data_IF_555220773915
#
_entry.id   IF_555220773915
#
_cell.length_a   1.000
_cell.length_b   1.000
_cell.length_c   1.000
_cell.angle_alpha   90.00
_cell.angle_beta   90.00
_cell.angle_gamma   90.00
#
_symmetry.space_group_name_H-M   'P 1'
#
loop_
_entity.id
_entity.type
_entity.pdbx_description
1 polymer ?
#
# COMPACT_ATOMS: atom_id res chain seq x y z
N UNK A 1 -18.82 -18.78 9.34
CA UNK A 1 -17.12 -18.92 9.41
C UNK A 1 -16.92 -20.38 9.00
N UNK A 2 -17.28 -21.88 9.17
CA UNK A 2 -17.15 -22.82 8.58
C UNK A 2 -17.78 -22.99 6.81
N UNK A 3 -18.50 -21.91 6.71
CA UNK A 3 -18.52 -21.91 5.06
C UNK A 3 -17.63 -20.93 4.40
N UNK A 4 -17.41 -20.15 5.37
CA UNK A 4 -16.12 -19.55 4.60
C UNK A 4 -14.77 -20.33 4.38
N UNK A 5 -14.47 -21.12 5.04
CA UNK A 5 -13.22 -22.05 4.99
C UNK A 5 -13.46 -23.07 3.99
N UNK A 6 -14.61 -23.25 3.97
CA UNK A 6 -15.59 -24.48 3.31
C UNK A 6 -15.56 -23.65 1.91
N UNK A 7 -15.49 -22.52 1.64
CA UNK A 7 -15.12 -21.74 0.33
C UNK A 7 -14.08 -22.53 -0.60
N UNK A 8 -13.04 -22.79 0.13
CA UNK A 8 -11.72 -23.51 -0.33
C UNK A 8 -11.90 -24.60 -0.96
N UNK A 9 -12.71 -25.57 -0.86
CA UNK A 9 -13.68 -26.61 -1.20
C UNK A 9 -13.92 -25.89 -2.22
N UNK A 10 -14.86 -25.11 -2.60
CA UNK A 10 -16.14 -25.06 -3.83
C UNK A 10 -15.34 -24.10 -4.87
N UNK A 11 -14.00 -23.67 -4.28
CA UNK A 11 -13.36 -22.80 -5.72
C UNK A 11 -12.45 -23.87 -6.52
N UNK A 12 -11.44 -24.83 -5.57
CA UNK A 12 -10.89 -26.09 -5.80
C UNK A 12 -12.26 -26.96 -6.70
N UNK A 13 -13.20 -27.21 -6.52
CA UNK A 13 -14.12 -27.87 -7.60
C UNK A 13 -14.12 -27.23 -8.65
N UNK A 14 -14.60 -25.61 -9.04
CA UNK A 14 -14.08 -24.84 -10.20
C UNK A 14 -13.32 -24.72 -11.09
N UNK A 15 -11.85 -26.07 -10.59
CA UNK A 15 -10.78 -26.01 -10.98
C UNK A 15 -10.63 -26.37 -12.20
N UNK A 16 -9.96 -26.00 -13.13
CA UNK A 16 -9.47 -26.05 -14.81
C UNK A 16 -8.32 -26.84 -14.97
N UNK A 17 -8.10 -27.00 -15.91
CA UNK A 17 -6.37 -27.07 -16.04
C UNK A 17 -5.58 -26.24 -16.50
N UNK A 18 -4.59 -26.70 -15.34
CA UNK A 18 -3.19 -25.59 -15.03
C UNK A 18 -3.36 -24.26 -14.05
N UNK A 19 -4.59 -24.91 -13.23
CA UNK A 19 -4.12 -23.60 -12.11
C UNK A 19 -3.14 -23.63 -11.38
N UNK A 20 -2.41 -22.79 -10.57
CA UNK A 20 -1.47 -22.95 -9.89
C UNK A 20 -1.48 -22.42 -8.66
N UNK A 21 -2.72 -21.06 -8.17
CA UNK A 21 -2.43 -20.22 -7.62
C UNK A 21 -4.33 -20.52 -6.69
N UNK A 22 -4.88 -20.37 -5.75
CA UNK A 22 -6.01 -20.30 -5.26
C UNK A 22 -5.80 -18.76 -4.40
N UNK A 23 -6.67 -17.85 -4.64
CA UNK A 23 -6.89 -16.84 -4.35
C UNK A 23 -7.76 -16.85 -3.52
N UNK A 24 -8.22 -16.18 -1.75
CA UNK A 24 -9.45 -16.00 -1.58
C UNK A 24 -9.93 -14.63 -1.03
N UNK A 25 -10.33 -14.07 -0.83
CA UNK A 25 -10.52 -12.46 -0.37
C UNK A 25 -11.73 -11.84 -0.29
N UNK A 26 -11.99 -10.84 0.32
CA UNK A 26 -13.68 -10.47 1.14
C UNK A 26 -13.59 -10.12 -0.66
N UNK A 27 -15.21 -8.93 -0.36
CA UNK A 27 -15.99 -8.57 -1.34
C UNK A 27 -15.73 -7.03 -1.41
N UNK A 28 -15.37 -6.57 -0.10
CA UNK A 28 -14.85 -5.28 0.03
C UNK A 28 -13.30 -4.93 -0.19
N UNK A 29 -12.83 -5.60 -0.75
CA UNK A 29 -11.22 -5.75 -1.12
C UNK A 29 -10.91 -5.48 -2.22
N UNK A 30 -9.99 -4.82 -2.92
CA UNK A 30 -9.22 -4.42 -4.19
C UNK A 30 -8.31 -4.90 -4.20
N UNK A 31 -7.43 -5.59 -5.37
CA UNK A 31 -6.61 -6.45 -6.14
C UNK A 31 -5.97 -6.08 -7.12
N UNK A 32 -4.63 -6.02 -6.66
CA UNK A 32 -4.00 -5.52 -8.12
C UNK A 32 -3.12 -6.96 -8.23
N UNK A 33 -4.07 -7.51 -9.63
CA UNK A 33 -3.62 -8.70 -10.10
C UNK A 33 -2.36 -8.75 -11.10
N UNK A 34 -1.90 -7.80 -11.69
CA UNK A 34 -0.54 -7.77 -12.01
C UNK A 34 0.67 -7.72 -11.37
N UNK A 35 0.73 -7.13 -10.12
CA UNK A 35 1.59 -7.61 -9.39
C UNK A 35 1.69 -8.64 -8.64
N UNK A 36 -0.05 -9.19 -8.13
CA UNK A 36 -0.06 -10.66 -7.82
C UNK A 36 0.79 -12.01 -8.79
N UNK A 37 0.44 -11.48 -9.95
CA UNK A 37 0.97 -12.53 -11.23
C UNK A 37 2.94 -12.52 -11.12
N UNK A 38 3.53 -10.99 -10.90
CA UNK A 38 4.46 -11.11 -10.84
C UNK A 38 4.96 -11.74 -9.35
N UNK A 39 4.55 -11.30 -8.58
CA UNK A 39 5.33 -11.67 -7.06
C UNK A 39 5.34 -12.93 -7.40
N UNK A 40 3.88 -13.92 -7.21
CA UNK A 40 3.55 -15.61 -7.12
C UNK A 40 4.57 -16.30 -8.43
N UNK A 41 4.66 -15.22 -9.40
CA UNK A 41 5.88 -15.88 -10.76
C UNK A 41 7.11 -16.26 -9.73
N UNK A 42 7.44 -15.43 -8.78
CA UNK A 42 8.83 -16.12 -7.76
C UNK A 42 8.52 -17.43 -7.22
N UNK A 43 7.71 -17.79 -7.03
CA UNK A 43 7.53 -19.09 -6.28
C UNK A 43 7.00 -20.44 -7.54
N UNK A 44 8.38 -21.73 -6.60
CA UNK A 44 7.87 -22.95 -7.08
C UNK A 44 6.17 -23.06 -6.93
N UNK A 45 5.12 -23.02 -7.93
CA UNK A 45 3.77 -23.17 -7.31
C UNK A 45 3.52 -24.49 -7.23
N UNK A 46 4.10 -25.57 -7.64
CA UNK A 46 4.44 -27.19 -7.45
C UNK A 46 4.65 -27.20 -5.52
N UNK A 47 4.96 -26.32 -4.76
CA UNK A 47 5.33 -26.74 -3.48
C UNK A 47 4.11 -26.27 -2.50
N UNK A 48 4.06 -26.53 -1.38
CA UNK A 48 3.04 -25.77 -0.03
C UNK A 48 3.47 -24.75 0.04
N UNK A 49 2.22 -23.69 -0.27
CA UNK A 49 2.59 -21.99 0.05
C UNK A 49 1.35 -21.44 0.83
N UNK A 50 1.26 -21.02 1.84
CA UNK A 50 -0.07 -19.90 2.32
C UNK A 50 1.14 -18.59 2.56
N UNK A 51 0.63 -17.69 1.21
CA UNK A 51 0.87 -16.10 1.67
C UNK A 51 -0.49 -15.33 1.74
N UNK A 52 -0.10 -14.06 2.28
CA UNK A 52 -0.94 -12.98 2.43
C UNK A 52 -0.93 -12.70 3.29
N UNK A 53 -1.55 -11.32 3.64
CA UNK A 53 -1.44 -10.00 4.71
C UNK A 53 -1.78 -10.28 6.00
N UNK A 54 -1.11 -9.40 6.65
CA UNK A 54 -1.12 -9.33 8.23
C UNK A 54 -1.80 -8.33 8.81
N UNK A 55 -2.79 -7.87 9.49
CA UNK A 55 -3.21 -6.43 10.12
C UNK A 55 -1.75 -5.46 10.19
N UNK A 56 -2.04 -4.11 10.03
CA UNK A 56 -1.44 -3.28 10.34
C UNK A 56 -1.57 -2.51 11.76
N UNK A 57 -2.66 -3.42 12.34
CA UNK A 57 -3.41 -3.06 13.90
C UNK A 57 -2.62 -4.36 14.70
N UNK A 58 -1.82 -4.11 15.87
CA UNK A 58 -1.24 -4.95 16.42
C UNK A 58 -2.16 -5.74 17.35
N UNK A 59 -3.29 -5.30 17.71
CA UNK A 59 -3.86 -5.99 18.52
C UNK A 59 -5.28 -7.18 17.49
N UNK A 60 -5.23 -6.91 16.43
CA UNK A 60 -5.98 -8.04 15.72
C UNK A 60 -5.06 -9.06 15.48
N UNK A 61 -3.52 -8.97 15.29
CA UNK A 61 -2.48 -9.81 15.13
C UNK A 61 -2.66 -10.65 16.50
N UNK A 62 -2.29 -10.09 17.53
CA UNK A 62 -2.45 -10.50 18.91
C UNK A 62 -4.08 -11.88 19.60
N UNK A 63 -4.67 -10.69 18.74
CA UNK A 63 -5.92 -11.65 19.14
C UNK A 63 -6.41 -12.58 18.19
N UNK A 64 -5.80 -12.77 16.89
CA UNK A 64 -6.36 -13.74 15.68
C UNK A 64 -5.09 -14.59 15.90
N UNK A 65 -3.93 -14.45 14.99
CA UNK A 65 -2.53 -15.17 14.99
C UNK A 65 -1.30 -13.98 14.07
N UNK A 66 -0.32 -13.63 15.19
CA UNK A 66 0.77 -13.34 13.90
C UNK A 66 1.40 -14.43 12.76
N UNK A 67 0.71 -15.80 13.01
CA UNK A 67 1.06 -16.78 11.87
C UNK A 67 -0.22 -17.04 10.53
N UNK A 68 -1.08 -16.22 10.70
CA UNK A 68 -2.17 -16.15 9.47
C UNK A 68 -2.28 -14.95 8.97
N UNK A 69 -2.54 -15.15 7.72
CA UNK A 69 -3.17 -14.22 6.75
C UNK A 69 -4.39 -13.66 6.51
N UNK A 70 -4.57 -12.50 7.17
CA UNK A 70 -6.09 -12.21 7.25
C UNK A 70 -7.15 -12.11 6.17
N UNK A 71 -8.21 -12.58 5.92
CA UNK A 71 -9.12 -12.59 5.13
C UNK A 71 -9.36 -11.64 3.99
N UNK A 72 -9.64 -10.43 4.85
CA UNK A 72 -9.84 -9.11 4.27
C UNK A 72 -8.62 -8.60 3.25
N UNK A 73 -7.06 -9.05 3.90
CA UNK A 73 -6.33 -8.35 2.73
C UNK A 73 -6.04 -9.79 1.80
N UNK A 74 -6.70 -10.31 1.77
CA UNK A 74 -6.59 -11.64 0.67
C UNK A 74 -5.69 -12.50 1.16
N UNK A 75 -5.77 -14.06 0.88
CA UNK A 75 -4.88 -14.90 1.20
C UNK A 75 -4.54 -15.85 0.03
N UNK A 76 -3.64 -16.47 -0.60
CA UNK A 76 -3.11 -17.57 -1.55
C UNK A 76 -2.58 -18.63 -1.06
N UNK A 77 -2.92 -19.81 -1.69
CA UNK A 77 -2.59 -21.05 -1.51
C UNK A 77 -2.31 -21.49 -2.68
N UNK A 78 -0.97 -22.09 -2.67
CA UNK A 78 -0.87 -22.74 -3.89
C UNK A 78 -1.60 -24.24 -4.45
N UNK A 79 -1.39 -24.26 -5.44
CA UNK A 79 -2.36 -25.36 -5.95
C UNK A 79 -2.65 -26.79 -5.05
N UNK A 80 -1.25 -26.98 -4.93
CA UNK A 80 -1.20 -28.65 -4.30
C UNK A 80 -1.37 -28.89 -2.83
N UNK A 81 -1.37 -27.00 -2.53
CA UNK A 81 -1.81 -27.14 -0.69
C UNK A 81 -3.65 -26.68 -0.72
N UNK A 82 -4.02 -26.18 -2.01
CA UNK A 82 -5.53 -26.23 -2.29
C UNK A 82 -6.36 -27.59 -2.20
N UNK A 83 -5.59 -28.69 -2.95
CA UNK A 83 -5.81 -29.54 -3.14
C UNK A 83 -5.59 -30.45 -2.03
N UNK A 84 -4.90 -30.81 -1.19
CA UNK A 84 -4.78 -30.85 0.46
C UNK A 84 -6.05 -30.61 1.00
N UNK A 85 -6.29 -29.68 1.32
CA UNK A 85 -7.04 -29.08 1.94
C UNK A 85 -8.39 -29.08 1.62
N UNK A 86 -8.66 -29.08 0.23
CA UNK A 86 -10.16 -29.56 0.15
C UNK A 86 -10.60 -31.09 0.36
N UNK A 87 -9.65 -31.88 0.59
CA UNK A 87 -10.06 -33.21 1.20
C UNK A 87 -9.92 -33.04 2.70
N UNK A 88 -9.45 -31.92 3.42
CA UNK A 88 -8.93 -31.94 4.70
C UNK A 88 -9.90 -31.36 5.29
N UNK A 89 -10.68 -30.24 5.02
CA UNK A 89 -11.08 -28.94 5.75
C UNK A 89 -12.82 -29.42 6.59
N UNK A 90 -13.43 -30.13 5.90
CA UNK A 90 -14.52 -31.03 6.83
C UNK A 90 -14.07 -31.65 8.28
N UNK A 91 -12.84 -32.22 7.83
CA UNK A 91 -12.03 -32.64 9.39
C UNK A 91 -11.49 -31.83 10.10
N UNK A 92 -10.95 -30.94 9.76
CA UNK A 92 -10.79 -29.69 10.57
C UNK A 92 -11.45 -29.07 11.26
N UNK A 93 -12.76 -29.17 10.48
CA UNK A 93 -13.90 -28.23 10.96
C UNK A 93 -14.32 -28.88 11.94
N UNK A 94 -14.45 -30.32 12.15
CA UNK A 94 -14.86 -30.93 13.62
C UNK A 94 -13.88 -30.81 14.25
N UNK A 95 -12.99 -30.84 14.29
CA UNK A 95 -11.47 -30.79 15.28
C UNK A 95 -11.60 -29.43 15.69
N UNK A 96 -11.87 -28.21 15.58
CA UNK A 96 -11.72 -26.87 15.82
C UNK A 96 -12.77 -26.55 16.24
N UNK A 97 -14.08 -26.78 16.43
CA UNK A 97 -15.20 -26.42 16.60
C UNK A 97 -15.59 -25.23 17.46
N UNK A 98 -14.96 -24.82 18.04
CA UNK A 98 -14.75 -23.59 19.27
C UNK A 98 -14.08 -22.39 18.44
N UNK A 99 -13.64 -22.56 17.34
CA UNK A 99 -12.96 -21.19 16.73
C UNK A 99 -14.03 -20.73 16.01
N UNK A 100 -13.87 -19.11 16.48
CA UNK A 100 -14.93 -18.46 15.87
C UNK A 100 -14.40 -17.21 15.08
N UNK A 101 -13.50 -17.75 13.85
CA UNK A 101 -12.70 -16.39 12.83
C UNK A 101 -12.65 -17.71 11.97
N UNK A 102 -12.93 -17.30 10.57
CA UNK A 102 -12.79 -18.16 9.46
C UNK A 102 -11.24 -18.13 8.97
N UNK A 103 -10.57 -17.30 9.22
CA UNK A 103 -9.17 -16.75 8.59
C UNK A 103 -8.35 -17.65 9.81
N UNK A 104 -8.63 -17.88 11.17
CA UNK A 104 -8.07 -18.73 12.10
C UNK A 104 -8.12 -19.90 12.14
N UNK A 105 -9.45 -20.40 11.38
CA UNK A 105 -9.70 -21.74 11.15
C UNK A 105 -8.85 -22.27 9.88
N UNK A 106 -8.99 -21.51 9.28
CA UNK A 106 -7.78 -21.87 8.18
C UNK A 106 -6.75 -21.40 8.15
N UNK A 107 -6.30 -20.77 8.93
CA UNK A 107 -4.59 -21.10 9.41
C UNK A 107 -4.53 -22.14 10.06
N UNK A 108 -5.08 -22.66 11.14
CA UNK A 108 -5.07 -24.04 11.85
C UNK A 108 -5.03 -25.25 11.02
N UNK A 109 -6.18 -24.99 10.04
CA UNK A 109 -6.43 -26.13 9.78
C UNK A 109 -4.81 -26.70 8.08
N UNK A 110 -4.17 -25.33 8.19
CA UNK A 110 -2.80 -25.25 6.85
C UNK A 110 -1.90 -25.36 7.83
N UNK A 111 -1.67 -25.39 9.13
CA UNK A 111 -0.61 -25.78 10.24
C UNK A 111 -0.74 -27.30 10.23
N UNK A 112 -2.22 -28.06 10.29
CA UNK A 112 -2.44 -29.22 10.45
C UNK A 112 -1.96 -30.10 9.60
N UNK A 113 -1.57 -29.71 8.24
CA UNK A 113 -0.70 -30.11 6.83
C UNK A 113 0.18 -30.13 7.44
N UNK A 114 1.18 -28.90 8.03
CA UNK A 114 2.47 -28.66 8.25
C UNK A 114 3.01 -27.71 7.46
N UNK A 115 2.19 -26.71 7.14
CA UNK A 115 2.52 -25.41 6.27
C UNK A 115 2.26 -24.40 7.06
N UNK A 116 3.43 -23.16 7.16
CA UNK A 116 3.53 -22.11 7.83
C UNK A 116 2.95 -21.39 6.78
N UNK A 117 2.60 -19.67 7.87
CA UNK A 117 2.22 -18.56 6.64
C UNK A 117 3.46 -18.06 6.46
N UNK A 118 3.52 -17.55 5.07
CA UNK A 118 4.53 -16.74 4.62
C UNK A 118 3.76 -15.01 4.55
N UNK A 119 4.58 -14.12 5.08
CA UNK A 119 3.64 -12.79 4.64
C UNK A 119 3.72 -12.26 3.42
N UNK A 120 3.28 -11.69 2.70
CA UNK A 120 3.41 -10.60 1.52
C UNK A 120 3.33 -9.09 2.26
N UNK A 121 4.33 -8.47 2.22
CA UNK A 121 4.43 -7.17 2.46
C UNK A 121 3.00 -5.71 1.98
N UNK A 122 2.59 -6.30 0.65
CA UNK A 122 1.74 -5.45 -0.09
C UNK A 122 0.12 -5.84 0.04
N UNK A 123 0.35 -6.81 0.53
CA UNK A 123 -1.51 -7.41 1.18
C UNK A 123 -1.44 -6.62 2.28
N UNK A 124 -2.37 -5.96 2.32
CA UNK A 124 -3.08 -5.21 3.33
C UNK A 124 -4.38 -5.36 3.65
N UNK A 125 -4.49 -5.44 4.92
CA UNK A 125 -5.81 -6.06 5.99
C UNK A 125 -6.96 -4.15 6.45
N UNK A 126 -5.77 -3.43 6.47
CA UNK A 126 -6.03 -2.11 6.69
C UNK A 126 -7.02 -2.08 8.23
N UNK A 127 -6.90 -2.51 8.92
CA UNK A 127 -7.37 -2.43 10.23
C UNK A 127 -7.49 -1.26 11.20
N UNK A 128 -7.34 -0.08 10.15
CA UNK A 128 -7.34 1.27 10.42
C UNK A 128 -8.34 2.25 10.21
N UNK A 129 -8.59 3.22 10.96
CA UNK A 129 -10.08 4.05 10.38
C UNK A 129 -9.94 5.60 10.05
N UNK A 130 -10.37 6.28 9.16
CA UNK A 130 -10.53 7.64 9.26
C UNK A 130 -9.48 7.64 8.02
N UNK A 131 -9.18 8.50 7.90
CA UNK A 131 -7.90 9.21 7.34
C UNK A 131 -6.73 8.06 7.21
N UNK A 132 -6.87 7.32 5.94
CA UNK A 132 -5.74 6.51 6.08
C UNK A 132 -4.71 6.93 5.00
N UNK A 133 -4.74 8.54 4.59
CA UNK A 133 -3.90 9.18 3.80
C UNK A 133 -2.48 8.99 3.48
N UNK A 134 -2.11 8.97 4.81
CA UNK A 134 -0.48 8.82 5.62
C UNK A 134 -0.17 7.51 5.56
N UNK A 135 -0.98 6.56 5.42
CA UNK A 135 -0.22 5.05 5.21
C UNK A 135 0.07 4.84 3.55
N UNK A 136 -1.26 5.13 3.11
CA UNK A 136 -0.47 5.08 1.79
C UNK A 136 0.29 6.25 0.73
N UNK A 137 0.01 6.95 1.63
CA UNK A 137 1.49 7.85 1.35
C UNK A 137 2.45 7.40 1.63
N UNK A 138 2.72 6.46 2.76
CA UNK A 138 4.06 6.06 2.56
C UNK A 138 4.59 4.40 2.97
N UNK A 139 4.01 3.92 1.71
CA UNK A 139 4.00 2.10 1.22
C UNK A 139 5.11 1.95 1.81
N UNK A 140 4.97 0.78 2.14
CA UNK A 140 6.54 -0.25 2.01
C UNK A 140 7.09 -0.54 0.52
N UNK A 141 8.21 -0.68 0.57
CA UNK A 141 8.96 -1.14 -0.54
C UNK A 141 8.84 -2.80 -0.98
N UNK A 142 7.32 -2.86 -1.13
CA UNK A 142 6.55 -4.38 -2.06
C UNK A 142 5.69 -3.79 -3.05
N UNK A 143 5.29 -4.61 -3.85
CA UNK A 143 4.16 -4.55 -4.85
C UNK A 143 2.92 -4.19 -4.41
N UNK A 144 1.99 -3.59 -3.92
CA UNK A 144 1.14 -3.62 -3.92
C UNK A 144 0.05 -4.24 -4.38
N UNK A 145 -0.57 -5.17 -3.56
CA UNK A 145 -1.20 -6.38 -3.93
C UNK A 145 -3.02 -6.35 -3.79
N UNK A 146 -3.23 -6.37 -2.66
CA UNK A 146 -4.26 -5.99 -1.62
C UNK A 146 -4.28 -4.59 -0.88
N UNK A 147 -5.65 -4.07 -0.95
CA UNK A 147 -6.09 -3.00 0.15
C UNK A 147 -7.44 -3.42 0.53
N UNK A 148 -7.72 -3.29 1.94
CA UNK A 148 -9.17 -4.09 2.34
C UNK A 148 -9.92 -2.67 3.18
N UNK A 149 -10.73 -3.23 4.12
CA UNK A 149 -11.47 -2.50 4.69
C UNK A 149 -11.26 -0.80 3.85
N UNK A 150 -11.95 -0.67 3.24
CA UNK A 150 -12.13 0.31 2.10
C UNK A 150 -13.73 1.38 2.68
N UNK A 151 -14.32 0.65 3.52
CA UNK A 151 -15.59 0.69 3.75
C UNK A 151 -15.43 1.78 5.28
N UNK A 152 -14.53 0.86 5.69
CA UNK A 152 -14.31 1.76 7.28
C UNK A 152 -13.38 3.01 7.55
N UNK A 153 -12.37 3.14 6.22
CA UNK A 153 -11.78 4.48 5.93
C UNK A 153 -12.41 5.02 5.22
N UNK A 154 -12.09 6.90 5.63
CA UNK A 154 -12.74 7.52 4.85
C UNK A 154 -12.51 7.62 3.61
N UNK A 155 -12.89 8.24 2.16
CA UNK A 155 -12.82 8.15 1.05
C UNK A 155 -11.21 8.22 0.67
N UNK A 156 -10.74 7.25 -0.42
CA UNK A 156 -9.30 7.00 -0.36
C UNK A 156 -8.49 8.82 -0.91
N UNK A 157 -9.66 9.31 -2.26
CA UNK A 157 -9.69 10.88 -2.07
C UNK A 157 -10.38 11.66 -1.94
N UNK A 158 -10.44 12.55 -0.45
CA UNK A 158 -11.05 13.39 0.20
C UNK A 158 -12.32 14.07 -0.64
N UNK A 159 -12.17 14.62 -1.93
CA UNK A 159 -12.85 15.61 -2.56
C UNK A 159 -14.65 14.49 -3.21
N UNK A 160 -14.24 13.04 -3.51
CA UNK A 160 -15.12 12.05 -4.31
C UNK A 160 -15.24 11.06 -3.09
N UNK A 161 -16.35 10.02 -3.86
CA UNK A 161 -17.21 9.19 -2.82
C UNK A 161 -16.00 7.93 -2.47
N UNK A 162 -16.52 6.52 -1.86
CA UNK A 162 -15.62 5.89 -1.73
C UNK A 162 -15.24 4.61 -2.87
N UNK A 163 -16.40 4.93 -3.80
CA UNK A 163 -16.48 4.14 -4.77
C UNK A 163 -15.55 4.47 -5.89
N UNK A 164 -15.93 5.94 -5.99
CA UNK A 164 -15.81 6.69 -7.17
C UNK A 164 -13.93 7.13 -6.75
N UNK A 165 -13.49 6.78 -5.39
CA UNK A 165 -11.97 7.19 -5.11
C UNK A 165 -11.32 5.48 -5.73
N UNK A 166 -12.02 4.50 -5.08
CA UNK A 166 -11.32 3.46 -5.48
C UNK A 166 -10.95 3.23 -7.06
N UNK A 167 -12.23 3.46 -7.76
CA UNK A 167 -11.91 3.87 -9.49
C UNK A 167 -10.55 4.31 -9.57
N UNK A 168 -10.96 5.60 -9.50
CA UNK A 168 -9.80 7.00 -9.21
C UNK A 168 -8.48 5.70 -9.38
N UNK A 169 -8.15 5.53 -8.25
CA UNK A 169 -7.02 5.19 -7.77
C UNK A 169 -6.50 3.67 -8.83
N UNK A 170 -7.59 3.07 -9.34
CA UNK A 170 -7.60 2.04 -10.56
C UNK A 170 -7.28 2.47 -11.91
N UNK A 171 -7.21 4.01 -11.89
CA UNK A 171 -6.88 4.80 -13.12
C UNK A 171 -5.32 4.37 -13.08
N UNK A 172 -4.38 4.66 -12.54
CA UNK A 172 -3.64 4.77 -11.78
C UNK A 172 -2.75 2.81 -12.00
N UNK A 173 -3.33 2.48 -11.35
CA UNK A 173 -3.15 0.70 -11.38
C UNK A 173 -3.37 0.19 -12.96
N UNK A 174 -4.07 0.58 -13.24
CA UNK A 174 -3.90 0.09 -14.56
C UNK A 174 -2.86 0.86 -15.63
N UNK A 175 -2.56 1.55 -15.64
CA UNK A 175 -1.41 2.13 -16.26
C UNK A 175 0.29 1.16 -16.08
N UNK A 176 0.19 0.90 -14.63
CA UNK A 176 1.20 0.78 -14.51
C UNK A 176 1.14 0.29 -12.20
N UNK A 177 0.69 -1.05 -12.30
CA UNK A 177 0.47 -1.44 -11.18
C UNK A 177 1.88 -1.73 -10.24
N UNK A 178 3.27 -2.02 -11.06
CA UNK A 178 4.49 -2.15 -10.17
C UNK A 178 5.24 -0.77 -9.66
N UNK A 179 4.37 0.05 -9.96
CA UNK A 179 4.46 1.61 -9.45
C UNK A 179 4.01 1.92 -8.05
N UNK A 180 2.32 1.66 -7.87
CA UNK A 180 1.32 1.67 -7.45
C UNK A 180 2.11 2.04 -5.72
N UNK A 181 1.50 3.10 -5.07
CA UNK A 181 2.06 3.56 -3.77
C UNK A 181 3.61 3.92 -3.67
N UNK A 182 4.63 3.31 -4.64
CA UNK A 182 5.65 3.50 -4.03
C UNK A 182 5.96 4.92 -3.83
N UNK A 183 7.01 4.89 -3.08
CA UNK A 183 7.23 6.16 -2.21
C UNK A 183 8.98 6.44 -2.56
N UNK A 184 8.86 7.81 -3.66
CA UNK A 184 9.78 8.39 -3.90
C UNK A 184 10.33 9.62 -3.85
N UNK A 185 11.21 9.83 -2.59
CA UNK A 185 12.03 11.11 -2.17
C UNK A 185 13.01 11.69 -2.94
N UNK A 186 12.75 13.04 -3.20
CA UNK A 186 13.57 13.53 -3.79
C UNK A 186 13.65 15.18 -3.47
N UNK A 187 14.86 15.80 -3.97
CA UNK A 187 14.97 17.30 -2.87
C UNK A 187 15.42 18.07 -4.40
N UNK A 188 14.42 19.35 -4.13
CA UNK A 188 14.87 20.65 -4.75
C UNK A 188 15.94 21.26 -4.03
N UNK A 189 17.36 21.22 -3.50
CA UNK A 189 18.06 21.94 -2.97
C UNK A 189 17.86 23.47 -3.00
N UNK A 190 18.48 24.41 -4.19
CA UNK A 190 17.48 25.44 -4.48
C UNK A 190 16.30 26.11 -4.01
N UNK A 191 15.57 25.30 -3.21
CA UNK A 191 14.43 26.00 -2.86
C UNK A 191 14.26 25.60 -1.16
N UNK A 192 15.02 24.50 -1.00
CA UNK A 192 15.38 23.39 0.02
C UNK A 192 13.69 23.08 0.25
N UNK A 193 13.39 22.10 -0.42
CA UNK A 193 12.38 21.23 -0.08
C UNK A 193 12.53 20.09 -0.48
N UNK A 194 11.60 19.17 0.44
CA UNK A 194 11.69 17.89 0.34
C UNK A 194 10.13 17.32 -0.55
N UNK A 195 10.50 16.90 -1.78
CA UNK A 195 9.24 15.99 -2.01
C UNK A 195 9.02 14.15 -1.80
N UNK A 196 7.93 13.99 -1.37
CA UNK A 196 8.02 12.90 -0.83
C UNK A 196 6.12 12.26 -2.11
N UNK A 197 6.45 11.17 -3.09
CA UNK A 197 5.85 10.93 -3.54
C UNK A 197 5.39 9.64 -3.62
N UNK A 198 4.11 9.55 -3.57
CA UNK A 198 3.22 7.96 -3.61
C UNK A 198 2.56 8.01 -4.74
N UNK A 199 3.35 7.26 -6.13
CA UNK A 199 2.72 7.18 -7.24
C UNK A 199 1.82 6.72 -7.12
N UNK A 200 0.97 7.33 -8.85
CA UNK A 200 -0.74 6.93 -8.50
C UNK A 200 -1.74 7.71 -7.21
N UNK A 201 -1.20 8.27 -6.43
CA UNK A 201 -1.62 8.36 -5.03
C UNK A 201 -1.75 10.27 -4.91
N UNK A 202 -0.69 10.45 -4.11
CA UNK A 202 -0.09 11.11 -3.19
C UNK A 202 1.18 12.35 -3.92
N UNK A 203 1.40 13.18 -3.71
CA UNK A 203 2.88 14.27 -3.65
C UNK A 203 2.54 15.63 -2.19
N UNK A 204 3.55 15.23 -1.14
CA UNK A 204 3.93 15.99 -0.14
C UNK A 204 5.35 17.32 -0.65
N UNK A 205 5.09 17.86 -0.33
CA UNK A 205 5.78 19.67 -0.26
C UNK A 205 6.19 19.37 0.73
N UNK A 206 7.45 19.48 1.81
CA UNK A 206 8.03 20.00 2.75
C UNK A 206 8.81 21.22 2.45
N UNK A 207 8.97 22.33 2.95
CA UNK A 207 9.75 23.46 3.01
C UNK A 207 11.08 23.48 4.00
N UNK A 208 11.34 22.44 4.05
CA UNK A 208 12.89 21.94 4.48
C UNK A 208 13.47 20.47 3.94
N UNK A 209 14.69 20.68 4.27
CA UNK A 209 15.15 19.25 3.59
C UNK A 209 15.58 18.16 4.78
N UNK A 210 14.54 17.39 5.00
CA UNK A 210 13.83 16.18 5.82
C UNK A 210 14.77 15.14 5.23
N UNK A 211 15.15 14.76 6.00
CA UNK A 211 15.88 12.89 5.99
C UNK A 211 14.95 11.67 5.74
N UNK A 212 15.66 11.02 4.86
CA UNK A 212 14.60 10.02 3.90
C UNK A 212 14.19 9.40 5.17
N UNK A 213 14.80 8.69 5.99
CA UNK A 213 14.54 7.96 7.00
C UNK A 213 13.06 8.38 7.61
N UNK A 214 13.44 9.66 7.97
CA UNK A 214 12.01 10.64 8.97
C UNK A 214 10.69 10.64 7.81
N UNK A 215 10.72 10.75 7.05
CA UNK A 215 10.11 10.99 4.66
C UNK A 215 9.45 9.05 5.06
N UNK A 216 9.90 8.32 5.30
CA UNK A 216 9.59 7.26 5.22
C UNK A 216 8.48 6.48 6.77
N UNK A 217 8.49 7.22 7.42
CA UNK A 217 7.54 7.04 8.58
C UNK A 217 6.18 7.65 8.06
N UNK A 218 5.14 7.06 8.08
CA UNK A 218 3.65 7.81 7.52
C UNK A 218 3.51 8.71 8.61
N UNK A 219 2.90 9.88 8.17
CA UNK A 219 1.80 10.73 9.41
C UNK A 219 1.05 9.71 9.70
N UNK A 220 0.77 9.77 11.52
CA UNK A 220 -0.39 9.30 11.41
C UNK A 220 -1.68 9.89 11.43
N UNK A 221 -2.41 10.42 10.36
CA UNK A 221 -3.62 10.58 9.74
C UNK A 221 -4.68 9.54 10.57
N UNK A 222 -4.56 8.49 10.53
CA UNK A 222 -5.77 6.98 10.44
C UNK A 222 -5.53 7.09 12.26
N UNK A 223 -6.68 6.06 12.70
CA UNK A 223 -7.44 6.22 13.84
C UNK A 223 -6.99 4.13 13.79
N UNK A 224 -6.31 3.92 15.33
CA UNK A 224 -6.87 2.33 15.16
C UNK A 224 -7.78 1.81 15.17
N UNK A 225 -7.87 0.29 14.74
CA UNK A 225 -9.32 -0.28 14.69
C UNK A 225 -10.50 -0.45 15.65
N UNK A 226 -10.13 -0.39 16.83
CA UNK A 226 -10.80 -1.13 18.02
C UNK A 226 -10.64 -0.17 19.43
N UNK A 227 -10.58 -1.02 20.57
CA UNK A 227 -10.10 -0.49 21.62
C UNK A 227 -8.60 -0.40 21.55
N UNK A 228 -8.06 1.09 21.21
CA UNK A 228 -7.24 1.24 21.62
C UNK A 228 -6.41 1.28 22.90
N UNK A 229 -5.00 0.19 23.60
CA UNK A 229 -4.58 0.60 24.63
C UNK A 229 -4.27 1.58 25.40
N UNK A 230 -3.91 1.97 26.56
CA UNK A 230 -3.35 3.20 26.94
C UNK A 230 -2.52 3.61 26.73
N UNK A 231 -1.66 2.80 26.14
CA UNK A 231 -0.21 3.40 25.87
C UNK A 231 -0.01 2.78 24.78
N UNK A 232 1.22 3.13 23.34
CA UNK A 232 1.41 2.43 22.38
C UNK A 232 2.62 1.08 22.51
N UNK A 233 2.70 0.29 21.56
CA UNK A 233 2.43 0.18 20.45
C UNK A 233 0.86 0.05 19.73
N UNK A 234 0.25 0.80 18.74
CA UNK A 234 -0.73 0.26 18.30
C UNK A 234 -0.73 -0.69 17.09
N UNK A 235 0.35 0.23 16.22
CA UNK A 235 0.63 -0.67 15.58
C UNK A 235 1.66 -1.42 14.47
N UNK A 236 1.65 -2.08 13.78
CA UNK A 236 2.94 -2.81 13.32
C UNK A 236 3.94 -2.29 12.33
N UNK A 237 3.94 -0.76 12.59
CA UNK A 237 4.34 -0.04 12.14
C UNK A 237 5.03 1.11 12.66
N UNK A 238 6.21 1.65 12.65
CA UNK A 238 6.15 3.22 13.64
C UNK A 238 5.68 4.26 12.71
N UNK A 239 4.94 5.11 13.11
CA UNK A 239 4.30 6.44 12.61
C UNK A 239 5.26 7.36 12.97
N UNK A 240 4.92 9.21 12.53
CA UNK A 240 4.78 10.24 13.17
C UNK A 240 3.43 10.86 13.23
N UNK A 241 3.98 11.48 14.73
CA UNK A 241 2.27 12.75 14.81
C UNK A 241 2.12 14.01 13.37
N UNK A 242 0.81 14.11 13.47
CA UNK A 242 0.74 15.29 12.58
C UNK A 242 1.27 16.68 13.49
N UNK A 243 1.94 17.42 12.73
CA UNK A 243 2.54 18.58 13.53
C UNK A 243 2.06 19.77 12.78
N UNK A 244 1.98 20.97 13.80
CA UNK A 244 1.23 22.57 13.29
C UNK A 244 3.00 22.81 13.07
N UNK A 245 3.96 23.02 13.26
CA UNK A 245 5.24 23.51 12.53
C UNK A 245 4.59 22.99 10.85
N UNK A 246 5.57 24.65 10.59
CA UNK A 246 5.18 24.99 9.29
C UNK A 246 6.53 24.01 8.32
N UNK A 247 7.50 23.77 9.07
CA UNK A 247 9.05 23.02 8.90
C UNK A 247 8.88 21.56 8.27
N UNK A 248 7.59 20.88 9.05
CA UNK A 248 7.18 19.31 9.08
C UNK A 248 6.28 19.55 8.40
N UNK A 249 5.23 20.11 8.70
CA UNK A 249 3.90 19.95 8.07
C UNK A 249 4.15 20.04 6.16
N UNK A 250 3.68 18.98 5.79
CA UNK A 250 3.54 19.06 4.58
C UNK A 250 2.10 19.86 3.55
N UNK A 251 2.72 20.08 2.39
CA UNK A 251 2.08 20.81 1.54
C UNK A 251 1.20 19.40 0.74
N UNK A 252 -0.04 19.02 0.83
CA UNK A 252 -0.83 17.80 0.21
C UNK A 252 -1.21 17.76 -1.00
N UNK A 253 -1.05 17.23 -1.76
CA UNK A 253 -1.79 17.27 -3.69
C UNK A 253 -2.20 15.42 -3.14
N UNK A 254 -2.83 15.16 -4.63
CA UNK A 254 -3.28 14.03 -4.68
C UNK A 254 -3.52 14.16 -6.45
N UNK A 255 -3.63 12.96 -6.53
CA UNK A 255 -3.69 12.70 -7.89
C UNK A 255 -5.07 12.47 -8.48
N UNK A 256 -5.19 13.98 -9.66
CA UNK A 256 -5.89 14.93 -10.37
C UNK A 256 -6.35 13.39 -11.38
N UNK A 257 -4.77 13.34 -12.44
CA UNK A 257 -5.44 12.48 -14.05
C UNK A 257 -4.00 12.02 -14.06
N UNK A 258 -4.20 11.04 -14.72
CA UNK A 258 -2.84 9.99 -15.47
C UNK A 258 -3.45 9.52 -16.46
N UNK A 259 -2.22 9.76 -17.54
CA UNK A 259 -2.06 9.42 -19.10
C UNK A 259 -0.76 8.94 -18.91
N UNK A 260 -0.96 8.46 -20.59
CA UNK A 260 0.11 8.18 -21.10
C UNK A 260 0.63 9.06 -22.18
N UNK A 261 2.12 9.39 -22.15
CA UNK A 261 2.88 10.79 -22.88
C UNK A 261 3.38 9.31 -24.37
N UNK A 262 3.77 10.33 -25.41
CA UNK A 262 4.00 10.21 -26.26
C UNK A 262 5.45 9.55 -26.35
N UNK A 263 6.31 9.98 -25.85
CA UNK A 263 7.42 9.77 -25.03
C UNK A 263 7.70 8.40 -24.44
N UNK A 264 6.52 6.97 -24.43
CA UNK A 264 6.57 6.26 -23.58
C UNK A 264 7.29 6.35 -22.56
N UNK A 265 6.49 7.54 -21.71
CA UNK A 265 6.39 7.37 -20.40
C UNK A 265 4.90 7.77 -19.60
N UNK A 266 4.56 7.86 -18.35
CA UNK A 266 3.23 8.08 -17.91
C UNK A 266 3.44 9.49 -17.39
N UNK A 267 2.25 10.29 -17.44
CA UNK A 267 2.36 11.68 -16.89
C UNK A 267 0.94 11.28 -15.85
N UNK A 268 1.51 11.79 -14.70
CA UNK A 268 0.94 11.85 -12.95
C UNK A 268 0.65 13.32 -13.12
N UNK A 269 -0.54 13.67 -13.16
CA UNK A 269 -0.66 15.09 -12.14
C UNK A 269 -1.46 14.90 -11.15
N UNK A 270 -0.60 15.85 -10.46
CA UNK A 270 -1.68 16.19 -8.80
C UNK A 270 -1.75 17.26 -8.34
N UNK A 271 -3.14 17.83 -7.93
CA UNK A 271 -3.64 19.08 -7.60
C UNK A 271 -3.67 19.04 -6.08
N UNK A 272 -3.08 20.43 -5.63
CA UNK A 272 -3.24 20.95 -4.32
C UNK A 272 -4.72 20.42 -3.60
N UNK A 273 -4.55 19.79 -2.26
CA UNK A 273 -6.06 19.27 -1.56
C UNK A 273 -6.96 20.35 -1.01
N UNK A 274 -5.88 20.90 -0.23
CA UNK A 274 -6.24 22.08 0.57
C UNK A 274 -4.86 23.09 1.10
N UNK A 275 -4.74 24.31 1.48
CA UNK A 275 -4.07 25.22 1.61
C UNK A 275 -4.01 24.51 3.23
N UNK A 276 -2.66 24.62 3.47
CA UNK A 276 -2.04 24.10 5.07
C UNK A 276 -2.55 24.83 6.30
N UNK A 277 -2.94 26.01 6.24
CA UNK A 277 -3.36 27.61 6.92
C UNK A 277 -2.24 27.68 7.64
N UNK A 278 -1.05 27.49 7.55
CA UNK A 278 0.27 27.39 8.05
C UNK A 278 0.80 28.36 7.60
N UNK A 279 2.05 29.19 8.34
CA UNK A 279 2.85 30.47 7.65
C UNK A 279 4.26 29.54 7.12
N UNK A 280 4.96 30.33 5.92
CA UNK A 280 6.10 29.67 5.66
C UNK A 280 7.15 29.17 6.11
N UNK A 281 7.34 27.84 6.53
CA UNK A 281 8.68 27.33 6.97
C UNK A 281 9.96 28.82 6.77
N UNK A 282 10.10 29.30 8.11
CA UNK A 282 11.24 30.48 8.20
C UNK A 282 12.99 29.91 8.33
N UNK A 283 13.35 28.62 8.85
CA UNK A 283 14.27 28.04 9.66
C UNK A 283 15.05 27.85 8.18
N UNK A 284 14.86 27.42 6.87
CA UNK A 284 15.69 27.60 5.56
C UNK A 284 15.52 28.27 5.21
N UNK A 285 14.95 29.47 5.03
CA UNK A 285 14.81 30.92 4.49
C UNK A 285 13.32 31.00 3.88
N UNK A 286 12.81 32.09 3.34
CA UNK A 286 11.37 32.33 2.83
C UNK A 286 10.95 31.45 1.34
N UNK A 287 10.90 30.25 1.12
CA UNK A 287 10.63 29.50 0.19
C UNK A 287 9.28 28.72 0.22
N UNK A 288 8.31 29.55 0.40
CA UNK A 288 7.24 28.99 0.84
C UNK A 288 6.39 28.05 -0.61
N UNK A 289 5.86 27.34 -0.83
CA UNK A 289 5.12 26.03 -1.24
C UNK A 289 3.93 26.58 -2.05
N UNK A 290 3.23 27.64 -0.81
CA UNK A 290 1.86 27.67 -1.16
C UNK A 290 1.34 28.28 -2.28
N UNK A 291 2.07 28.71 -3.02
CA UNK A 291 1.47 29.39 -4.69
C UNK A 291 2.19 28.19 -5.13
N UNK A 292 2.37 26.71 -5.31
CA UNK A 292 2.48 25.85 -6.32
C UNK A 292 0.95 24.81 -6.01
N UNK A 293 0.15 25.16 -7.24
CA UNK A 293 -0.99 24.46 -7.52
C UNK A 293 -1.31 23.24 -7.79
N UNK A 294 -0.16 22.77 -8.61
CA UNK A 294 -0.28 21.52 -9.51
C UNK A 294 1.53 20.78 -9.78
N UNK A 295 1.64 19.33 -9.34
CA UNK A 295 2.65 18.98 -9.48
C UNK A 295 2.57 17.97 -10.73
N UNK A 296 3.73 17.27 -11.70
CA UNK A 296 3.42 16.52 -12.81
C UNK A 296 5.08 15.75 -12.68
N UNK A 297 4.52 14.52 -12.52
CA UNK A 297 5.38 13.69 -12.28
C UNK A 297 5.33 12.45 -13.83
N UNK A 298 6.63 12.62 -14.19
CA UNK A 298 6.69 12.01 -15.57
C UNK A 298 7.82 10.63 -15.17
N UNK A 299 6.79 9.18 -15.27
CA UNK A 299 7.49 7.99 -14.85
C UNK A 299 7.45 6.93 -16.16
N UNK A 300 8.84 6.65 -16.26
CA UNK A 300 9.18 5.47 -17.42
C UNK A 300 7.94 4.26 -17.28
N UNK A 301 7.26 3.95 -18.37
CA UNK A 301 6.61 3.07 -18.89
C UNK A 301 7.06 1.44 -18.49
N UNK A 302 8.13 1.24 -18.40
CA UNK A 302 8.76 0.06 -17.95
C UNK A 302 8.36 -0.46 -16.53
N UNK A 303 7.76 -1.44 -16.49
CA UNK A 303 7.27 -2.16 -15.04
C UNK A 303 8.99 -2.53 -15.07
N UNK A 304 8.55 -1.97 -13.50
CA UNK A 304 9.44 -2.19 -12.42
C UNK A 304 9.46 -3.98 -12.03
N UNK A 305 10.12 -4.92 -11.98
CA UNK A 305 10.26 -6.32 -11.54
C UNK A 305 10.48 -6.70 -10.65
N UNK A 306 11.23 -6.03 -10.25
CA UNK A 306 12.54 -6.15 -8.67
C UNK A 306 12.52 -4.60 -8.22
N UNK A 307 12.69 -4.80 -7.03
CA UNK A 307 12.39 -3.59 -6.04
C UNK A 307 13.30 -3.49 -4.97
N UNK A 308 14.75 -3.82 -5.16
CA UNK A 308 15.72 -4.03 -4.85
C UNK A 308 16.43 -2.41 -4.07
N UNK A 309 16.06 -1.64 -4.87
CA UNK A 309 16.25 -0.01 -4.61
C UNK A 309 15.16 1.06 -5.06
N UNK A 310 15.37 2.00 -4.34
CA UNK A 310 13.67 3.15 -4.60
C UNK A 310 14.06 3.67 -5.91
N UNK A 311 12.96 3.97 -6.92
CA UNK A 311 13.22 5.09 -7.69
C UNK A 311 13.90 6.55 -7.34
N UNK A 312 14.97 6.94 -8.09
CA UNK A 312 15.58 8.27 -8.39
C UNK A 312 14.67 9.40 -8.66
N UNK A 313 14.62 10.84 -8.83
CA UNK A 313 13.52 11.67 -9.38
C UNK A 313 14.58 12.95 -8.98
N UNK A 314 14.65 13.76 -10.03
CA UNK A 314 15.03 14.99 -11.24
C UNK A 314 13.34 16.16 -10.11
N UNK A 315 14.09 16.86 -9.53
CA UNK A 315 12.96 18.04 -9.59
C UNK A 315 13.33 19.32 -10.43
N UNK A 316 12.53 19.20 -11.32
CA UNK A 316 12.68 20.40 -12.29
C UNK A 316 11.39 21.81 -11.52
N UNK A 317 12.22 22.93 -11.09
CA UNK A 317 11.13 24.07 -10.63
C UNK A 317 12.02 24.98 -11.37
N UNK A 318 10.87 26.52 -11.63
CA UNK A 318 11.08 27.43 -11.86
C UNK A 318 10.83 28.24 -10.96
N UNK A 319 11.91 29.38 -10.30
CA UNK A 319 11.17 30.38 -9.34
C UNK A 319 10.27 31.13 -9.98
N UNK A 320 9.31 31.18 -8.86
CA UNK A 320 7.52 32.09 -9.38
C UNK A 320 6.99 31.00 -10.04
N UNK A 321 7.10 29.97 -10.36
CA UNK A 321 5.68 28.89 -11.41
C UNK A 321 5.30 28.20 -10.28
N UNK A 322 3.91 28.46 -11.01
CA UNK A 322 2.63 27.37 -9.75
C UNK A 322 2.68 26.06 -10.04
N UNK A 323 3.23 25.44 -11.10
CA UNK A 323 3.81 24.01 -11.17
C UNK A 323 5.32 23.57 -10.90
N UNK A 324 5.55 22.35 -10.50
CA UNK A 324 6.55 21.58 -10.46
C UNK A 324 6.49 20.80 -10.88
N UNK A 325 7.57 20.02 -11.84
CA UNK A 325 7.94 18.85 -12.42
C UNK A 325 9.15 18.09 -12.07
N UNK A 326 8.58 16.83 -11.91
CA UNK A 326 9.54 15.62 -10.97
C UNK A 326 9.52 14.06 -12.52
N UNK A 327 11.10 14.59 -12.35
CA UNK A 327 10.74 13.23 -13.80
C UNK A 327 11.74 11.89 -12.97
N UNK A 328 11.11 10.67 -12.69
CA UNK A 328 11.22 9.53 -12.11
C UNK A 328 12.42 8.67 -13.30
N UNK A 329 13.38 8.16 -12.39
CA UNK A 329 13.99 7.21 -13.36
C UNK A 329 15.15 6.32 -12.31
N UNK A 330 15.65 5.46 -13.10
CA UNK A 330 16.75 4.63 -12.53
C UNK A 330 17.39 5.10 -11.59
N UNK A 331 17.97 4.90 -10.50
CA UNK A 331 19.32 5.10 -9.72
C UNK A 331 20.74 4.95 -10.63
N UNK A 332 21.57 6.04 -10.23
CA UNK A 332 23.39 5.57 -10.74
C UNK A 332 23.74 4.25 -9.34
N UNK A 333 24.31 3.75 -10.20
CA UNK A 333 24.83 2.85 -9.39
C UNK A 333 25.65 3.05 -7.64
N UNK A 334 25.83 4.52 -7.99
CA UNK A 334 26.35 4.97 -6.61
C UNK A 334 25.77 6.37 -6.07
N UNK A 335 24.85 6.51 -7.14
CA UNK A 335 24.30 7.46 -6.13
C UNK A 335 23.41 7.22 -5.46
N UNK A 336 23.62 8.16 -4.00
CA UNK A 336 23.19 8.33 -2.82
C UNK A 336 22.29 9.59 -2.50
N UNK A 337 21.01 9.46 -2.60
CA UNK A 337 19.86 10.19 -2.29
C UNK A 337 19.77 10.54 -0.73
N UNK A 338 20.44 12.00 -0.47
CA UNK A 338 20.51 12.54 0.43
C UNK A 338 20.42 13.85 0.47
#
# INVERSE_FOLDING_TARGET
MARMVHGIVEVFREDHEGVRWVVMGDDDSIFFVDNMVDVLSSYDHTKYYYLGGQSEYLLSNYWYSFNQAFGGAGFILSYPLAKAMSKYVESCLRRYPFLRSADQITMVCISDVGVIFTPLKGSHQIDLRGDISGFLSSHPKAPLMSLHHLDAADPIFPSIDRLQSARHLMKAANLDQSRMLQQVICYNRPSNWSFSISWGYSVYIYENILPRSHLQLPIETFQPWGVTPKDPPYYLLNTRWPTNDSCEAPHVFFMEKVEKTKKNEVLTMYSRSLPRGLLACLYSGNHSADYISKIEVYSPRRKRKEMDRCECCDVMYKKGANKAEVKLRECRVDEIIA
#
